data_IF_825356992032
#
_entry.id   IF_825356992032
#
_cell.length_a   1.000
_cell.length_b   1.000
_cell.length_c   1.000
_cell.angle_alpha   90.00
_cell.angle_beta   90.00
_cell.angle_gamma   90.00
#
_symmetry.space_group_name_H-M   'P 1'
#
loop_
_entity.id
_entity.type
_entity.pdbx_description
1 polymer ?
#
# COMPACT_ATOMS: atom_id res chain seq x y z
N UNK A 1 -10.52 -7.30 9.73
CA UNK A 1 -10.17 -6.02 9.10
C UNK A 1 -10.73 -6.73 7.47
N UNK A 2 -11.23 -6.02 6.75
CA UNK A 2 -12.00 -6.09 5.27
C UNK A 2 -11.34 -5.45 4.15
N UNK A 3 -11.43 -5.46 2.91
CA UNK A 3 -10.37 -4.65 1.80
C UNK A 3 -10.69 -2.93 2.02
N UNK A 4 -11.70 -2.65 2.72
CA UNK A 4 -11.80 -0.98 2.55
C UNK A 4 -11.28 -0.74 3.50
N UNK A 5 -11.19 -1.58 4.70
CA UNK A 5 -10.80 -0.99 6.00
C UNK A 5 -9.15 -1.06 5.72
N UNK A 6 -8.34 -1.83 5.03
CA UNK A 6 -7.35 -1.73 4.19
C UNK A 6 -6.74 -0.69 3.42
N UNK A 7 -7.77 -0.39 2.06
CA UNK A 7 -7.52 0.66 1.63
C UNK A 7 -7.28 1.98 2.20
N UNK A 8 -7.96 2.44 3.44
CA UNK A 8 -8.34 3.32 4.25
C UNK A 8 -6.98 3.47 5.30
N UNK A 9 -6.85 2.68 5.26
CA UNK A 9 -5.17 2.78 6.66
C UNK A 9 -4.33 3.44 5.28
N UNK A 10 -3.69 2.58 3.70
CA UNK A 10 -3.12 2.72 3.35
C UNK A 10 -2.78 4.19 2.84
N UNK A 11 -4.08 5.18 2.66
CA UNK A 11 -4.64 6.16 1.93
C UNK A 11 -3.83 6.89 3.67
N UNK A 12 -4.21 6.96 4.74
CA UNK A 12 -4.03 7.26 5.99
C UNK A 12 -2.40 7.57 5.65
N UNK A 13 -1.97 6.66 5.60
CA UNK A 13 -0.16 6.62 5.66
C UNK A 13 0.25 7.47 4.65
N UNK A 14 -0.16 7.54 3.48
CA UNK A 14 -0.25 8.19 2.10
C UNK A 14 -0.05 9.75 2.85
N UNK A 15 -1.08 9.84 3.54
CA UNK A 15 -1.57 11.35 4.12
C UNK A 15 -0.62 11.86 5.05
N UNK A 16 -0.41 11.21 6.17
CA UNK A 16 0.68 10.91 6.86
C UNK A 16 1.83 11.45 6.50
N UNK A 17 2.06 10.96 5.38
CA UNK A 17 3.51 11.32 5.04
C UNK A 17 4.59 9.80 5.57
N UNK A 18 3.80 9.13 5.62
CA UNK A 18 4.55 7.21 6.28
C UNK A 18 5.13 6.93 5.05
N UNK A 19 4.37 6.60 4.12
CA UNK A 19 4.68 6.38 2.31
C UNK A 19 4.32 7.70 1.43
N UNK A 20 5.57 7.58 0.61
CA UNK A 20 4.82 8.36 -0.57
C UNK A 20 3.97 8.43 -1.43
N UNK A 21 4.22 7.39 -2.19
CA UNK A 21 3.13 6.83 -3.55
C UNK A 21 2.77 5.37 -3.32
N UNK A 22 1.53 5.12 -3.40
CA UNK A 22 1.13 2.94 -3.37
C UNK A 22 0.86 3.07 -4.68
N UNK A 23 0.69 2.06 -5.37
CA UNK A 23 -0.08 1.37 -6.19
C UNK A 23 -0.84 0.07 -5.70
N UNK A 24 -1.92 -0.49 -6.06
CA UNK A 24 -2.93 -1.57 -5.72
C UNK A 24 -2.53 -2.45 -7.28
N UNK A 25 -2.14 -3.73 -6.45
CA UNK A 25 -1.71 -4.84 -7.37
C UNK A 25 -2.85 -5.64 -7.46
N UNK A 26 -2.18 -7.03 -7.83
CA UNK A 26 -2.32 -8.28 -7.67
C UNK A 26 -4.07 -8.82 -8.72
N UNK A 27 -4.66 -8.87 -8.20
CA UNK A 27 -5.79 -9.39 -8.88
C UNK A 27 -7.23 -8.10 -8.51
N UNK A 28 -6.74 -7.15 -7.87
CA UNK A 28 -7.68 -5.95 -7.37
C UNK A 28 -6.63 -5.12 -8.82
N UNK A 29 -5.30 -4.85 -8.99
CA UNK A 29 -4.64 -4.40 -10.39
C UNK A 29 -5.44 -4.73 -11.41
N UNK A 30 -5.24 -6.17 -12.00
CA UNK A 30 -5.86 -6.92 -12.78
C UNK A 30 -6.77 -6.59 -13.17
N UNK A 31 -7.87 -6.28 -12.61
CA UNK A 31 -9.46 -6.60 -12.58
C UNK A 31 -9.54 -4.41 -13.85
N UNK A 32 -8.32 -4.21 -13.98
CA UNK A 32 -8.79 -2.49 -14.55
C UNK A 32 -8.27 -3.37 -16.19
N UNK A 33 -7.92 -4.60 -16.57
CA UNK A 33 -8.00 -4.83 -17.49
C UNK A 33 -8.34 -6.66 -18.08
N UNK A 34 -8.81 -7.38 -16.91
CA UNK A 34 -9.90 -8.49 -17.20
C UNK A 34 -10.73 -8.38 -16.37
N UNK A 35 -11.42 -8.91 -16.50
CA UNK A 35 -13.21 -9.38 -15.71
C UNK A 35 -12.70 -9.22 -14.22
N UNK A 36 -13.85 -9.11 -13.40
CA UNK A 36 -13.00 -9.10 -12.04
C UNK A 36 -13.47 -10.54 -11.72
N UNK A 37 -12.78 -11.19 -10.79
CA UNK A 37 -13.11 -12.09 -9.87
C UNK A 37 -12.98 -11.67 -8.64
N UNK A 38 -14.15 -13.01 -7.94
CA UNK A 38 -13.48 -12.80 -6.18
C UNK A 38 -12.28 -12.89 -5.65
N UNK A 39 -11.63 -12.02 -4.58
CA UNK A 39 -10.38 -11.67 -4.51
C UNK A 39 -10.88 -12.12 -3.00
N UNK A 40 -9.79 -12.43 -2.15
CA UNK A 40 -9.74 -12.50 -0.51
C UNK A 40 -8.81 -11.44 -0.05
N UNK A 41 -8.02 -11.02 -0.55
CA UNK A 41 -6.80 -9.66 -0.04
C UNK A 41 -7.02 -8.72 -1.01
N UNK A 42 -6.10 -7.75 -0.62
CA UNK A 42 -5.40 -6.31 -1.40
C UNK A 42 -4.03 -6.39 -1.00
N UNK A 43 -2.96 -6.52 -3.00
CA UNK A 43 -1.80 -6.17 -2.68
C UNK A 43 -1.65 -4.72 -3.03
N UNK A 44 -0.76 -4.17 -2.16
CA UNK A 44 -0.04 -2.75 -1.86
C UNK A 44 1.16 -2.82 -2.17
N UNK A 45 1.60 -1.88 -3.07
CA UNK A 45 3.16 -2.11 -3.45
C UNK A 45 3.11 0.05 -2.97
N UNK A 46 4.46 0.05 -2.43
CA UNK A 46 4.59 1.54 -1.70
C UNK A 46 6.13 1.81 -1.85
N UNK A 47 6.21 3.26 -1.60
CA UNK A 47 7.71 3.72 -1.26
C UNK A 47 7.76 4.58 -0.21
N UNK A 48 8.60 4.49 0.47
CA UNK A 48 9.09 4.81 1.99
C UNK A 48 9.64 6.78 1.76
N UNK A 49 8.71 7.12 2.31
CA UNK A 49 9.22 8.66 1.87
C UNK A 49 10.65 9.10 2.41
N UNK A 50 11.36 8.70 2.98
CA UNK A 50 12.48 8.59 3.59
C UNK A 50 13.87 7.46 3.03
N UNK A 51 14.28 7.96 1.66
CA UNK A 51 15.32 7.30 1.22
C UNK A 51 16.78 7.69 1.42
N UNK A 52 17.25 7.42 2.39
CA UNK A 52 18.57 8.23 2.50
C UNK A 52 19.50 6.84 1.31
N UNK A 53 20.16 7.23 0.49
CA UNK A 53 21.13 6.60 -0.30
C UNK A 53 21.74 5.53 0.71
N UNK A 54 22.31 4.35 1.11
CA UNK A 54 22.98 3.71 1.51
C UNK A 54 22.80 3.55 2.96
N UNK A 55 20.88 3.95 3.50
CA UNK A 55 20.65 4.20 4.87
C UNK A 55 20.09 3.06 5.10
N UNK A 56 19.93 2.67 6.66
CA UNK A 56 18.81 2.06 7.13
C UNK A 56 17.69 2.80 6.94
N UNK A 57 16.39 1.89 6.55
CA UNK A 57 14.73 2.17 6.39
C UNK A 57 14.28 1.62 7.83
N UNK A 58 13.89 2.68 8.34
CA UNK A 58 12.46 2.78 9.83
C UNK A 58 11.54 2.38 9.38
N UNK A 59 11.02 1.09 9.59
CA UNK A 59 9.98 0.61 9.67
C UNK A 59 9.19 1.36 10.92
N UNK A 60 9.52 1.79 11.96
CA UNK A 60 8.42 1.84 13.20
C UNK A 60 7.58 2.42 12.87
N UNK A 61 7.10 3.48 11.74
CA UNK A 61 6.09 4.11 11.60
C UNK A 61 5.19 3.22 10.99
N UNK A 62 5.57 1.57 10.66
CA UNK A 62 3.94 1.00 9.97
C UNK A 62 3.40 0.18 11.29
N UNK A 63 4.79 0.21 12.28
CA UNK A 63 4.06 -1.16 13.76
C UNK A 63 3.63 -0.41 14.47
N UNK A 64 3.11 1.30 14.49
CA UNK A 64 2.28 1.86 15.39
C UNK A 64 1.18 1.60 15.60
#
# INVERSE_FOLDING_TARGET
MNIHDAIAIIVGMQKDGVIERYAIGGAIGAAFYIEPAETQDVEVFFTFATTVPDGLIDLSPIYR
#
